data_IF_991559768658
#
_entry.id   IF_991559768658
#
_cell.length_a   1.000
_cell.length_b   1.000
_cell.length_c   1.000
_cell.angle_alpha   90.00
_cell.angle_beta   90.00
_cell.angle_gamma   90.00
#
_symmetry.space_group_name_H-M   'P 1'
#
loop_
_entity.id
_entity.type
_entity.pdbx_description
1 polymer ?
#
# COMPACT_ATOMS: atom_id res chain seq x y z
N UNK A 1 -15.22 -2.17 -13.31
CA UNK A 1 -14.57 -2.70 -12.17
C UNK A 1 -13.27 -1.39 -11.97
N UNK A 2 -13.64 -0.31 -11.00
CA UNK A 2 -12.77 1.00 -10.99
C UNK A 2 -12.70 1.75 -12.27
N UNK A 3 -13.86 1.91 -12.81
CA UNK A 3 -13.61 2.49 -14.01
C UNK A 3 -14.06 4.17 -13.95
N UNK A 4 -14.62 4.63 -12.66
CA UNK A 4 -14.23 5.87 -12.40
C UNK A 4 -13.12 6.22 -11.28
N UNK A 5 -12.10 5.45 -11.14
CA UNK A 5 -10.50 5.44 -10.60
C UNK A 5 -9.76 6.57 -11.22
N UNK A 6 -9.45 7.63 -11.18
CA UNK A 6 -8.57 8.76 -11.72
C UNK A 6 -7.41 8.65 -11.11
N UNK A 7 -7.52 8.98 -9.60
CA UNK A 7 -6.42 9.23 -8.62
C UNK A 7 -6.06 8.43 -7.21
N UNK A 8 -5.15 7.09 -7.61
CA UNK A 8 -5.34 6.06 -6.28
C UNK A 8 -4.53 6.73 -5.23
N UNK A 9 -4.59 6.43 -4.29
CA UNK A 9 -3.47 6.56 -3.16
C UNK A 9 -3.37 5.05 -2.56
N UNK A 10 -2.54 4.60 -2.51
CA UNK A 10 -1.74 3.47 -1.57
C UNK A 10 -1.21 3.53 -0.22
N UNK A 11 -1.57 3.64 0.99
CA UNK A 11 -0.93 4.02 2.13
C UNK A 11 -0.38 2.31 2.94
N UNK A 12 0.56 2.08 2.90
CA UNK A 12 1.13 1.01 3.53
C UNK A 12 2.25 0.89 4.27
N UNK A 13 2.23 0.23 5.09
CA UNK A 13 3.44 -0.09 6.66
C UNK A 13 4.77 -0.13 5.89
N UNK A 14 5.22 -0.90 5.08
CA UNK A 14 6.65 -1.24 4.44
C UNK A 14 6.97 -1.58 3.15
N UNK A 15 8.04 -1.55 2.72
CA UNK A 15 8.42 -1.28 1.29
C UNK A 15 8.02 -3.16 0.93
N UNK A 16 7.17 -3.48 0.00
CA UNK A 16 7.01 -4.71 -0.51
C UNK A 16 5.68 -5.11 -0.32
N UNK A 17 4.70 -3.95 0.90
CA UNK A 17 3.47 -4.80 0.93
C UNK A 17 2.50 -4.29 -0.11
N UNK A 18 2.36 -3.31 -0.98
CA UNK A 18 1.89 -3.00 -2.19
C UNK A 18 1.66 -3.95 -3.10
N UNK A 19 3.04 -4.49 -3.22
CA UNK A 19 3.58 -5.46 -4.64
C UNK A 19 2.99 -6.97 -4.28
N UNK A 20 3.04 -7.56 -3.30
CA UNK A 20 2.55 -8.85 -2.45
C UNK A 20 0.93 -8.89 -1.90
N UNK A 21 0.12 -7.53 -2.25
CA UNK A 21 -0.72 -7.45 -1.62
C UNK A 21 -1.96 -7.31 -2.80
N UNK A 22 -1.45 -5.88 -3.28
CA UNK A 22 -2.44 -5.77 -4.66
C UNK A 22 -1.45 -4.98 -6.06
N UNK A 23 -0.41 -5.65 -6.09
CA UNK A 23 0.49 -5.09 -7.06
C UNK A 23 -0.51 -5.62 -8.83
N UNK A 24 -1.04 -6.71 -8.84
CA UNK A 24 -1.88 -7.15 -9.93
C UNK A 24 -2.94 -6.08 -10.63
N UNK A 25 -3.32 -5.40 -9.16
CA UNK A 25 -4.58 -4.23 -9.39
C UNK A 25 -3.83 -3.02 -9.93
N UNK A 26 -2.56 -2.85 -9.21
CA UNK A 26 -1.83 -0.98 -9.14
C UNK A 26 -1.26 -1.42 -10.81
N UNK A 27 -0.58 -2.17 -11.18
CA UNK A 27 -0.43 -2.92 -12.89
C UNK A 27 -1.95 -2.65 -13.77
N UNK A 28 -3.04 -2.93 -13.27
CA UNK A 28 -3.89 -2.91 -13.96
C UNK A 28 -4.36 -0.95 -14.27
N UNK A 29 -4.93 -0.38 -12.97
CA UNK A 29 -4.72 0.97 -12.45
C UNK A 29 -4.05 2.00 -13.30
N UNK A 30 -2.63 1.45 -13.39
CA UNK A 30 -1.97 2.20 -14.05
C UNK A 30 -1.79 1.92 -15.34
N UNK A 31 -1.82 1.02 -16.23
CA UNK A 31 -2.60 0.59 -17.66
C UNK A 31 -3.45 1.29 -18.40
N UNK A 32 -4.26 1.66 -17.39
CA UNK A 32 -5.42 2.14 -17.09
C UNK A 32 -5.27 3.82 -17.54
N UNK A 33 -4.16 4.47 -16.88
CA UNK A 33 -4.04 5.55 -17.09
C UNK A 33 -4.19 6.23 -15.19
N UNK A 34 -4.30 5.87 -14.49
CA UNK A 34 -4.90 6.01 -13.16
C UNK A 34 -3.38 6.83 -13.02
N UNK A 35 -3.38 7.63 -12.26
CA UNK A 35 -2.25 8.14 -11.00
C UNK A 35 -2.49 7.57 -10.12
N UNK A 36 -1.25 6.79 -9.91
CA UNK A 36 -1.46 6.10 -8.41
C UNK A 36 0.30 6.25 -7.44
N UNK A 37 -0.11 6.83 -6.37
CA UNK A 37 0.63 7.12 -5.32
C UNK A 37 1.31 6.21 -4.60
N UNK A 38 2.28 5.64 -3.89
CA UNK A 38 2.44 4.46 -3.11
C UNK A 38 3.11 5.78 -2.11
N UNK A 39 2.41 5.31 -0.18
CA UNK A 39 2.82 6.10 0.62
C UNK A 39 3.27 5.11 1.83
N UNK A 40 4.93 4.97 1.87
CA UNK A 40 5.65 3.94 2.86
C UNK A 40 5.48 4.57 3.78
N UNK A 41 4.88 4.44 5.05
CA UNK A 41 4.38 5.15 6.62
C UNK A 41 6.13 4.33 7.16
N UNK A 42 6.44 3.32 7.30
CA UNK A 42 8.14 2.80 7.26
C UNK A 42 9.20 2.88 6.03
N UNK A 43 10.38 2.71 6.50
CA UNK A 43 11.46 2.37 5.63
C UNK A 43 11.88 1.12 5.33
N UNK A 44 11.19 0.43 6.48
CA UNK A 44 11.18 -1.05 6.97
C UNK A 44 12.81 -1.27 7.30
N UNK A 45 13.26 -0.59 8.17
CA UNK A 45 15.28 -0.69 8.70
C UNK A 45 15.34 -1.72 9.53
N UNK A 46 14.13 -2.34 10.06
CA UNK A 46 14.55 -3.83 10.78
C UNK A 46 14.14 -5.01 10.06
N UNK A 47 13.65 -5.01 8.60
CA UNK A 47 12.97 -5.97 8.50
C UNK A 47 14.17 -6.80 7.40
N UNK A 48 15.23 -7.47 8.27
CA UNK A 48 16.72 -7.92 7.94
C UNK A 48 16.05 -9.36 8.69
N UNK A 49 16.39 -11.05 7.85
CA UNK A 49 15.84 -11.74 7.83
C UNK A 49 17.09 -12.88 8.20
N UNK A 50 17.32 -14.18 8.91
CA UNK A 50 18.61 -14.81 8.85
C UNK A 50 19.74 -14.23 9.42
N UNK A 51 20.98 -14.53 8.56
CA UNK A 51 22.11 -14.25 9.32
C UNK A 51 22.82 -12.23 8.67
N UNK A 52 22.52 -11.50 9.96
CA UNK A 52 22.83 -9.80 9.63
C UNK A 52 23.76 -9.85 9.58
N UNK A 53 24.97 -9.45 8.44
CA UNK A 53 26.27 -8.50 7.94
C UNK A 53 26.78 -8.23 8.89
N UNK A 54 28.00 -8.23 9.27
CA UNK A 54 28.29 -6.89 10.69
C UNK A 54 28.15 -5.52 10.41
N UNK A 55 28.29 -5.23 9.20
CA UNK A 55 27.91 -3.72 8.88
C UNK A 55 26.86 -3.57 8.08
N UNK A 56 25.72 -4.61 8.19
CA UNK A 56 24.55 -3.92 8.28
C UNK A 56 23.82 -2.94 9.35
N UNK A 57 23.35 -1.74 8.70
CA UNK A 57 23.05 -0.77 10.02
C UNK A 57 21.28 -0.33 9.71
N UNK A 58 20.09 -0.11 10.29
CA UNK A 58 19.42 0.36 9.89
C UNK A 58 18.84 0.87 8.88
N UNK A 59 19.90 2.63 8.92
CA UNK A 59 20.16 3.13 7.66
C UNK A 59 20.43 2.59 6.53
N UNK A 60 21.47 1.65 6.63
CA UNK A 60 21.78 1.03 5.17
C UNK A 60 20.87 0.73 4.86
N UNK A 61 20.04 -0.59 5.44
CA UNK A 61 18.67 -1.54 5.20
C UNK A 61 17.90 -0.81 4.77
N UNK A 62 17.02 0.61 5.24
CA UNK A 62 16.78 1.32 4.90
C UNK A 62 16.71 2.01 3.76
N UNK A 63 18.06 2.50 3.17
CA UNK A 63 18.17 3.14 2.01
C UNK A 63 18.04 1.88 1.04
N UNK A 64 18.73 0.49 0.97
CA UNK A 64 18.19 -0.66 0.26
C UNK A 64 16.95 -0.62 0.29
N UNK A 65 16.00 -0.64 0.69
CA UNK A 65 14.63 -0.95 0.76
C UNK A 65 14.01 -0.03 -0.16
N UNK A 66 14.30 1.01 0.40
CA UNK A 66 13.75 2.54 -0.31
C UNK A 66 13.91 2.18 -1.93
N UNK A 67 15.16 1.96 -2.38
CA UNK A 67 15.40 1.57 -3.39
C UNK A 67 14.92 0.44 -4.07
N UNK A 68 14.59 -0.38 -3.41
CA UNK A 68 13.76 -1.47 -3.86
C UNK A 68 12.38 -1.37 -4.18
N UNK A 69 11.66 -0.61 -3.20
CA UNK A 69 10.50 0.25 -3.40
C UNK A 69 10.31 1.10 -4.70
N UNK A 70 11.14 2.00 -5.02
CA UNK A 70 10.96 2.49 -6.14
C UNK A 70 11.35 1.93 -7.08
N UNK A 71 12.09 1.08 -7.46
CA UNK A 71 12.37 -0.31 -8.73
C UNK A 71 11.05 -0.74 -8.36
N UNK A 72 10.57 -1.63 -7.87
CA UNK A 72 9.68 -2.19 -8.07
C UNK A 72 7.96 -1.40 -8.16
N UNK A 73 7.68 -0.22 -7.56
CA UNK A 73 6.97 1.05 -8.10
C UNK A 73 7.21 1.33 -9.57
N UNK A 74 8.23 0.90 -9.77
CA UNK A 74 8.32 1.70 -11.39
C UNK A 74 8.10 0.71 -12.43
N UNK A 75 8.35 -0.75 -11.99
CA UNK A 75 7.79 -1.67 -12.99
C UNK A 75 6.17 -1.99 -12.56
N UNK A 76 5.54 -1.46 -11.73
CA UNK A 76 4.49 -1.57 -11.83
C UNK A 76 3.45 -0.05 -12.37
N UNK A 77 4.37 1.02 -12.64
CA UNK A 77 4.27 2.22 -13.41
C UNK A 77 3.31 3.07 -12.26
N UNK A 78 3.52 3.14 -11.11
CA UNK A 78 3.08 3.98 -9.78
C UNK A 78 3.79 5.40 -10.38
N UNK A 79 3.63 6.73 -10.04
CA UNK A 79 3.77 7.97 -10.49
C UNK A 79 4.84 8.42 -9.26
N UNK A 80 4.62 8.01 -8.19
CA UNK A 80 4.99 8.76 -7.22
C UNK A 80 5.25 7.13 -6.03
N UNK A 81 6.40 7.41 -5.05
CA UNK A 81 6.26 6.92 -4.12
C UNK A 81 6.94 7.93 -2.63
N UNK A 82 6.52 8.31 -1.68
CA UNK A 82 6.77 8.73 -0.61
C UNK A 82 7.09 8.21 1.13
N UNK A 83 7.95 8.11 1.18
CA UNK A 83 8.76 7.83 2.33
C UNK A 83 8.10 8.50 3.56
N UNK A 84 7.44 8.12 4.76
CA UNK A 84 7.05 9.15 6.00
C UNK A 84 8.22 8.85 7.17
N UNK A 85 9.17 7.43 6.60
CA UNK A 85 10.43 7.38 7.30
C UNK A 85 10.36 7.32 9.25
N UNK A 86 8.85 6.74 9.18
CA UNK A 86 8.69 6.48 10.98
C UNK A 86 9.32 4.95 11.27
N UNK A 87 9.40 4.83 12.13
CA UNK A 87 10.33 3.27 12.79
C UNK A 87 10.01 2.36 12.51
N UNK A 88 10.48 1.18 11.91
CA UNK A 88 9.97 -0.13 11.41
C UNK A 88 9.25 -0.96 12.85
N UNK A 89 8.53 -1.35 12.86
CA UNK A 89 8.08 -2.48 13.91
C UNK A 89 7.34 -1.53 15.39
N UNK A 90 7.78 -0.36 15.25
CA UNK A 90 7.04 0.70 16.52
C UNK A 90 5.88 1.89 15.29
N UNK A 91 5.23 1.82 14.75
CA UNK A 91 4.65 2.41 13.99
C UNK A 91 3.01 2.76 14.80
N UNK A 92 2.89 3.75 15.36
CA UNK A 92 2.07 4.43 15.98
C UNK A 92 0.82 4.76 14.81
N UNK A 93 -0.66 4.89 15.19
CA UNK A 93 -1.48 5.66 14.27
C UNK A 93 -1.73 6.76 15.36
N UNK A 94 -1.27 7.84 15.51
CA UNK A 94 -0.77 8.71 16.18
C UNK A 94 -1.75 10.28 15.74
N UNK A 95 -1.69 11.61 16.39
CA UNK A 95 -2.19 12.38 15.10
C UNK A 95 -1.34 13.41 14.90
N UNK A 96 -0.08 12.83 14.55
CA UNK A 96 0.89 13.58 13.96
C UNK A 96 0.98 12.65 12.44
N UNK A 97 0.83 11.24 12.81
CA UNK A 97 0.75 10.74 11.66
C UNK A 97 -0.35 10.69 10.32
N UNK A 98 -1.86 11.20 11.73
CA UNK A 98 -3.02 11.67 11.06
C UNK A 98 -2.74 12.24 10.10
N UNK A 99 -2.30 13.31 10.75
CA UNK A 99 -1.63 14.71 10.13
C UNK A 99 -0.94 14.92 8.29
N UNK A 100 0.00 13.99 8.53
CA UNK A 100 0.73 14.13 7.59
C UNK A 100 0.19 13.14 6.76
N UNK A 101 -0.59 12.33 6.71
CA UNK A 101 -1.06 11.51 5.60
C UNK A 101 -2.32 12.53 5.09
N UNK A 102 -3.01 13.30 5.80
CA UNK A 102 -3.89 13.81 5.89
C UNK A 102 -3.58 15.19 4.55
N UNK A 103 -2.24 15.65 5.10
CA UNK A 103 -1.67 16.60 4.45
C UNK A 103 -1.09 15.93 2.60
N UNK A 104 -0.90 14.86 2.63
CA UNK A 104 -0.26 13.68 1.02
C UNK A 104 -1.85 13.97 0.21
N UNK A 105 -2.80 13.38 1.30
CA UNK A 105 -4.58 13.20 0.64
C UNK A 105 -4.55 14.85 0.08
N UNK A 106 -4.65 15.48 0.50
CA UNK A 106 -4.86 17.74 0.47
C UNK A 106 -3.52 17.29 -0.72
N UNK A 107 -2.43 17.08 -0.94
CA UNK A 107 -1.40 17.44 -1.68
C UNK A 107 -1.88 16.98 -3.14
N UNK A 108 -1.99 15.38 -3.28
CA UNK A 108 -2.01 14.17 -4.14
C UNK A 108 -3.67 14.22 -4.95
N UNK A 109 -4.46 14.40 -4.42
CA UNK A 109 -6.18 14.94 -4.37
C UNK A 109 -6.77 13.23 -4.96
N UNK A 110 -6.36 12.32 -4.33
CA UNK A 110 -6.40 11.25 -4.93
C UNK A 110 -8.11 11.06 -4.46
N UNK A 111 -9.05 10.03 -5.34
CA UNK A 111 -10.69 10.24 -5.36
C UNK A 111 -10.71 8.44 -4.66
N UNK A 112 -9.53 7.73 -4.23
CA UNK A 112 -9.34 6.51 -3.82
C UNK A 112 -8.68 6.01 -2.93
N UNK A 113 -8.04 5.69 -2.41
CA UNK A 113 -7.73 5.19 -0.60
C UNK A 113 -7.78 3.34 -0.79
N UNK A 114 -6.60 2.88 -1.18
CA UNK A 114 -6.26 1.14 -0.65
C UNK A 114 -5.10 1.34 0.25
N UNK A 115 -5.60 0.33 1.48
CA UNK A 115 -4.65 0.21 2.56
C UNK A 115 -4.94 -1.13 3.42
N UNK A 116 -4.68 -1.32 4.53
CA UNK A 116 -4.22 -2.46 5.21
C UNK A 116 -5.98 -2.22 5.90
N UNK A 117 -6.88 -3.49 5.96
CA UNK A 117 -7.86 -3.60 6.86
C UNK A 117 -7.11 -3.96 8.25
N UNK A 118 -7.70 -2.48 8.84
CA UNK A 118 -7.20 -2.30 11.12
C UNK A 118 -8.11 -3.08 11.62
N UNK A 119 -9.10 -4.18 10.82
CA UNK A 119 -9.99 -4.95 11.54
C UNK A 119 -9.46 -6.42 11.78
N UNK A 120 -8.38 -6.61 10.71
CA UNK A 120 -8.17 -7.78 10.36
C UNK A 120 -7.55 -8.73 11.73
N UNK A 121 -8.19 -9.42 12.71
CA UNK A 121 -7.80 -10.41 13.16
C UNK A 121 -6.53 -11.16 13.38
N UNK A 122 -6.16 -11.75 11.74
CA UNK A 122 -5.31 -12.80 11.50
C UNK A 122 -3.99 -11.70 11.07
N UNK A 123 -3.81 -10.37 11.06
CA UNK A 123 -2.70 -9.72 11.25
C UNK A 123 -1.85 -9.70 12.10
N UNK A 124 -0.83 -10.44 12.32
CA UNK A 124 0.40 -10.44 13.16
C UNK A 124 1.26 -9.31 13.34
N UNK A 125 1.32 -8.60 12.12
CA UNK A 125 2.15 -7.04 12.05
C UNK A 125 1.57 -6.09 12.64
N UNK A 126 1.98 -5.16 13.90
CA UNK A 126 1.26 -4.40 14.25
C UNK A 126 1.18 -3.11 13.22
N UNK A 127 1.95 -3.01 12.82
CA UNK A 127 2.38 -1.54 11.87
C UNK A 127 1.31 -1.82 10.70
N UNK A 128 0.80 -3.16 10.31
CA UNK A 128 -0.28 -2.94 9.25
C UNK A 128 -1.53 -2.30 9.86
N UNK A 129 -1.61 -2.62 11.30
CA UNK A 129 -3.10 -2.34 12.30
C UNK A 129 -2.76 -0.59 12.01
N UNK A 130 -1.37 -0.72 12.35
CA UNK A 130 -1.58 0.92 12.38
C UNK A 130 -1.68 1.81 11.26
N UNK A 131 -0.86 1.41 10.36
CA UNK A 131 -0.92 1.79 8.47
C UNK A 131 -2.34 1.95 8.67
N UNK A 132 -3.28 1.04 8.06
CA UNK A 132 -4.88 1.08 7.90
C UNK A 132 -5.29 1.96 8.83
N UNK A 133 -5.19 2.15 10.10
CA UNK A 133 -5.85 2.76 10.88
C UNK A 133 -5.15 4.24 10.44
N UNK A 134 -4.29 4.60 10.37
CA UNK A 134 -3.65 5.98 10.20
C UNK A 134 -4.73 6.64 8.75
N UNK A 135 -4.42 5.73 7.82
CA UNK A 135 -4.82 6.01 6.44
C UNK A 135 -6.34 6.15 6.70
N UNK A 136 -7.24 5.58 7.23
CA UNK A 136 -8.47 5.68 7.79
C UNK A 136 -9.04 6.60 8.64
N UNK A 137 -8.23 7.21 9.26
CA UNK A 137 -8.35 8.35 10.39
C UNK A 137 -8.10 9.57 9.47
N UNK A 138 -7.22 9.33 8.29
CA UNK A 138 -6.65 10.64 7.66
C UNK A 138 -7.76 11.15 7.17
N UNK A 139 -8.99 10.39 6.69
CA UNK A 139 -9.70 10.65 6.02
C UNK A 139 -11.10 11.82 6.31
N UNK A 140 -11.26 12.31 7.14
CA UNK A 140 -12.15 13.49 8.02
C UNK A 140 -11.11 14.89 7.98
N UNK A 141 -9.84 14.53 8.59
CA UNK A 141 -8.66 15.67 8.89
C UNK A 141 -8.31 15.78 7.28
N UNK A 142 -8.44 15.28 6.14
CA UNK A 142 -8.49 15.84 4.83
C UNK A 142 -9.26 16.62 4.17
N UNK A 143 -10.78 15.84 4.32
CA UNK A 143 -11.85 16.47 4.05
C UNK A 143 -12.58 17.88 4.77
N UNK A 144 -12.21 18.23 5.99
CA UNK A 144 -12.72 19.18 6.80
C UNK A 144 -11.78 20.67 6.59
N UNK A 145 -12.24 21.45 6.12
CA UNK A 145 -11.30 22.67 6.37
C UNK A 145 -10.61 23.49 7.73
N UNK A 146 -11.76 22.83 8.44
CA UNK A 146 -10.94 23.71 9.92
C UNK A 146 -10.06 22.48 11.17
N UNK A 147 -9.84 20.98 10.09
CA UNK A 147 -8.62 20.49 10.35
C UNK A 147 -7.70 20.93 9.52
N UNK A 148 -6.23 21.16 10.65
CA UNK A 148 -4.90 21.51 9.62
C UNK A 148 -5.46 22.86 8.80
N UNK A 149 -6.25 24.44 9.52
CA UNK A 149 -6.48 25.08 8.22
C UNK A 149 -4.90 25.64 7.62
N UNK A 150 -3.71 25.09 8.50
CA UNK A 150 -2.37 26.11 7.76
C UNK A 150 -2.21 25.43 6.57
N UNK A 151 -2.36 24.13 6.37
CA UNK A 151 -2.70 23.17 5.17
C UNK A 151 -2.98 24.14 3.98
N UNK A 152 -4.46 24.86 4.08
CA UNK A 152 -4.97 25.59 3.20
C UNK A 152 -4.38 26.86 2.59
N UNK A 153 -3.51 27.55 4.11
CA UNK A 153 -2.71 28.80 4.13
C UNK A 153 -1.72 28.53 2.80
N UNK A 154 -1.23 27.38 3.01
CA UNK A 154 0.20 26.73 2.05
C UNK A 154 -0.21 26.62 0.61
N UNK A 155 -1.66 26.58 0.60
CA UNK A 155 -2.45 26.44 -0.95
C UNK A 155 -2.76 24.89 -1.45
N UNK A 156 -2.90 23.99 -0.36
CA UNK A 156 -3.41 22.91 -0.66
C UNK A 156 -5.16 22.73 -0.82
N UNK A 157 -5.74 21.84 -1.12
CA UNK A 157 -7.03 21.78 -1.07
C UNK A 157 -7.55 20.93 -0.49
N UNK A 158 -8.55 21.09 0.51
CA UNK A 158 -9.49 19.40 0.60
C UNK A 158 -9.76 18.61 -0.27
N UNK A 159 -9.30 17.40 -0.05
CA UNK A 159 -9.62 16.13 -0.27
C UNK A 159 -10.90 15.92 -0.54
N UNK A 160 -11.58 14.67 -1.53
CA UNK A 160 -12.37 14.19 -2.14
C UNK A 160 -12.37 13.05 -2.27
N UNK A 161 -12.35 11.79 -1.41
CA UNK A 161 -12.11 10.41 -1.05
C UNK A 161 -13.47 10.36 -1.49
N UNK A 162 -13.71 9.56 -2.36
CA UNK A 162 -14.58 9.21 -2.49
C UNK A 162 -14.88 7.43 -2.31
N UNK A 163 -13.45 6.94 -2.41
CA UNK A 163 -14.05 5.17 -2.42
C UNK A 163 -12.25 4.78 -1.25
N UNK A 164 -12.50 3.85 -0.31
CA UNK A 164 -11.74 3.49 0.16
C UNK A 164 -11.82 1.87 -0.18
N UNK A 165 -10.92 0.83 -0.60
CA UNK A 165 -10.52 -0.48 -0.63
C UNK A 165 -9.53 -1.12 0.66
N UNK A 166 -10.02 -1.65 1.06
CA UNK A 166 -9.27 -2.69 2.16
C UNK A 166 -8.83 -3.76 2.05
N UNK A 167 -7.57 -4.32 2.23
CA UNK A 167 -6.49 -5.22 1.50
C UNK A 167 -5.98 -5.91 2.68
N UNK A 168 -5.85 -7.04 2.46
CA UNK A 168 -4.70 -8.00 4.20
C UNK A 168 -5.62 -8.99 4.27
N UNK A 169 -6.84 -9.14 3.99
CA UNK A 169 -7.56 -10.53 4.18
C UNK A 169 -8.34 -10.47 5.49
N UNK A 170 -9.59 -9.83 5.39
CA UNK A 170 -10.32 -10.51 6.47
C UNK A 170 -11.41 -11.22 5.60
N UNK A 171 -11.92 -11.78 6.28
CA UNK A 171 -13.43 -12.99 5.96
C UNK A 171 -14.24 -12.34 4.89
N UNK A 172 -14.07 -11.11 4.98
CA UNK A 172 -15.37 -10.33 4.55
C UNK A 172 -14.98 -9.62 3.50
N UNK A 173 -13.77 -10.08 2.97
CA UNK A 173 -13.24 -9.18 1.15
C UNK A 173 -14.74 -9.40 0.39
N UNK A 174 -15.52 -8.40 -0.01
CA UNK A 174 -16.73 -8.50 -0.38
C UNK A 174 -16.38 -8.11 -2.46
N UNK A 175 -15.07 -7.83 -2.54
CA UNK A 175 -15.02 -7.22 -4.28
C UNK A 175 -13.41 -8.44 -4.20
N UNK A 176 -13.37 -8.95 -5.22
CA UNK A 176 -12.25 -9.86 -6.06
C UNK A 176 -12.26 -9.22 -7.55
N UNK A 177 -11.20 -8.59 -7.55
CA UNK A 177 -10.48 -8.45 -8.80
C UNK A 177 -10.13 -9.75 -10.24
N UNK A 178 -9.98 -9.62 -10.88
CA UNK A 178 -9.28 -10.64 -12.00
C UNK A 178 -8.02 -9.94 -12.00
N UNK A 179 -6.71 -10.55 -11.48
CA UNK A 179 -5.26 -9.82 -12.41
C UNK A 179 -4.67 -10.76 -12.90
N UNK A 180 -5.34 -11.72 -13.68
CA UNK A 180 -4.64 -13.01 -14.37
C UNK A 180 -4.17 -11.91 -15.01
N UNK A 181 -4.51 -11.02 -16.11
CA UNK A 181 -3.48 -10.08 -17.15
C UNK A 181 -2.39 -9.82 -16.17
N UNK A 182 -2.54 -9.43 -15.29
CA UNK A 182 -1.35 -8.35 -14.63
C UNK A 182 0.00 -9.27 -13.90
N UNK A 183 -0.35 -11.04 -13.47
CA UNK A 183 0.02 -11.24 -12.67
C UNK A 183 1.64 -11.45 -12.93
N UNK A 184 2.39 -11.68 -13.84
CA UNK A 184 3.27 -11.73 -14.46
C UNK A 184 4.10 -10.00 -13.84
N UNK A 185 2.91 -9.01 -13.94
CA UNK A 185 4.18 -7.96 -13.88
C UNK A 185 4.24 -7.83 -12.37
N UNK A 186 2.96 -8.22 -11.83
CA UNK A 186 3.36 -8.29 -10.06
C UNK A 186 4.58 -9.30 -9.40
N UNK A 187 4.66 -9.85 -10.44
CA UNK A 187 5.21 -11.28 -9.75
C UNK A 187 7.55 -10.57 -10.25
N UNK A 188 6.98 -9.73 -10.92
CA UNK A 188 8.52 -9.11 -11.55
C UNK A 188 8.57 -8.03 -10.10
N UNK A 189 7.36 -7.15 -10.05
CA UNK A 189 7.83 -6.40 -8.56
C UNK A 189 8.46 -6.70 -7.71
N UNK A 190 7.22 -7.52 -7.45
CA UNK A 190 7.56 -8.43 -5.88
C UNK A 190 9.12 -8.79 -5.96
N UNK A 191 9.77 -9.19 -6.72
CA UNK A 191 10.92 -9.64 -7.04
C UNK A 191 12.02 -9.13 -7.12
N UNK A 192 11.94 -7.34 -7.41
CA UNK A 192 12.88 -5.83 -6.66
C UNK A 192 13.16 -5.74 -5.22
N UNK A 193 12.16 -6.11 -4.50
CA UNK A 193 12.60 -6.51 -3.09
C UNK A 193 13.28 -7.42 -2.70
N UNK A 194 14.90 -7.52 -3.08
CA UNK A 194 15.88 -8.23 -3.12
C UNK A 194 16.33 -8.76 -1.58
N UNK A 195 16.75 -7.48 -0.63
CA UNK A 195 16.60 -7.63 0.59
C UNK A 195 15.92 -8.47 1.58
N UNK A 196 14.39 -8.73 0.88
CA UNK A 196 13.48 -9.30 1.95
C UNK A 196 13.18 -11.28 1.05
N UNK A 197 13.43 -11.50 -0.44
CA UNK A 197 13.03 -12.17 -1.25
C UNK A 197 14.51 -12.26 -2.33
N UNK A 198 15.29 -12.64 -1.45
CA UNK A 198 16.69 -13.42 -1.95
C UNK A 198 16.66 -14.58 -2.85
N UNK A 199 15.27 -15.44 -2.53
CA UNK A 199 15.29 -16.55 -3.44
C UNK A 199 14.03 -16.44 -4.21
N UNK A 200 14.15 -15.36 -5.56
CA UNK A 200 12.74 -14.90 -5.92
C UNK A 200 11.34 -16.52 -6.28
N UNK A 201 12.11 -17.55 -6.32
CA UNK A 201 10.83 -18.35 -6.83
C UNK A 201 10.14 -19.10 -5.14
N UNK A 202 10.80 -18.49 -4.09
CA UNK A 202 9.52 -18.88 -3.14
C UNK A 202 8.42 -17.56 -2.37
N UNK A 203 8.86 -16.69 -2.46
CA UNK A 203 7.43 -15.43 -2.69
C UNK A 203 7.00 -15.66 -4.25
N UNK A 204 6.97 -16.40 -5.17
CA UNK A 204 6.46 -17.00 -6.58
C UNK A 204 5.70 -17.84 -5.88
N UNK A 205 6.20 -18.75 -4.91
CA UNK A 205 4.93 -19.85 -4.69
C UNK A 205 4.01 -19.70 -3.98
N UNK A 206 4.23 -18.99 -2.94
CA UNK A 206 3.33 -18.25 -1.97
C UNK A 206 1.90 -17.70 -2.92
N UNK A 207 2.58 -16.40 -3.02
CA UNK A 207 1.69 -15.77 -3.81
C UNK A 207 1.12 -16.21 -5.23
N UNK A 208 1.61 -17.33 -6.02
CA UNK A 208 0.69 -18.11 -6.74
C UNK A 208 -0.44 -19.01 -6.48
N UNK A 209 -0.08 -19.93 -5.11
CA UNK A 209 -0.77 -20.41 -4.33
C UNK A 209 -2.36 -19.30 -3.75
N UNK A 210 -1.59 -18.38 -3.11
CA UNK A 210 -2.52 -17.49 -2.65
C UNK A 210 -3.74 -16.64 -3.70
N UNK A 211 -2.86 -15.88 -4.62
CA UNK A 211 -3.53 -15.99 -5.93
C UNK A 211 -4.37 -16.50 -6.44
N UNK A 212 -4.23 -17.85 -6.38
CA UNK A 212 -5.11 -19.03 -7.14
C UNK A 212 -6.53 -18.95 -6.19
N UNK A 213 -6.03 -19.14 -4.97
CA UNK A 213 -7.00 -19.89 -4.11
C UNK A 213 -8.11 -18.04 -4.26
N UNK A 214 -7.80 -17.22 -4.19
CA UNK A 214 -8.75 -15.56 -4.10
C UNK A 214 -8.86 -16.03 -5.81
N UNK A 215 -8.54 -16.18 -6.82
CA UNK A 215 -9.35 -15.95 -8.23
C UNK A 215 -10.50 -17.03 -8.63
N UNK A 216 -9.98 -18.36 -7.56
CA UNK A 216 -11.46 -19.47 -7.82
C UNK A 216 -12.72 -18.99 -7.36
N UNK A 217 -13.25 -17.32 -6.25
CA UNK A 217 -13.58 -17.11 -5.93
C UNK A 217 -15.29 -16.66 -6.90
N UNK A 218 -14.13 -16.09 -8.02
CA UNK A 218 -14.92 -15.62 -9.31
C UNK A 218 -14.44 -16.47 -10.46
N UNK A 219 -14.20 -17.82 -10.25
CA UNK A 219 -13.56 -18.28 -12.03
C UNK A 219 -12.72 -17.83 -12.40
N UNK A 220 -11.40 -17.13 -12.22
CA UNK A 220 -10.39 -17.38 -13.03
C UNK A 220 -9.22 -17.31 -12.13
N UNK A 221 -7.98 -16.82 -13.24
CA UNK A 221 -6.68 -17.80 -12.21
C UNK A 221 -6.29 -17.13 -11.34
N UNK A 222 -6.05 -15.93 -11.37
CA UNK A 222 -5.59 -15.05 -10.22
C UNK A 222 -6.38 -13.92 -9.64
N UNK A 223 -6.76 -13.69 -8.86
CA UNK A 223 -7.02 -12.73 -7.96
C UNK A 223 -6.66 -11.90 -6.81
N UNK A 224 -7.15 -10.95 -6.80
CA UNK A 224 -6.62 -9.75 -5.31
C UNK A 224 -8.07 -9.14 -4.53
N UNK A 225 -8.14 -9.59 -3.27
CA UNK A 225 -9.11 -9.63 -2.69
C UNK A 225 -9.45 -7.60 -1.79
N UNK A 226 -10.64 -7.51 -1.62
CA UNK A 226 -10.44 -5.90 -1.02
C UNK A 226 -11.76 -6.27 -0.34
N UNK A 227 -11.90 -5.55 0.66
CA UNK A 227 -13.25 -5.33 1.52
C UNK A 227 -13.44 -3.74 1.19
N UNK A 228 -14.75 -3.35 1.07
CA UNK A 228 -15.25 -1.96 0.42
C UNK A 228 -15.72 -0.92 1.81
N UNK A 229 -15.09 0.21 1.84
CA UNK A 229 -15.29 1.17 3.04
C UNK A 229 -16.68 2.11 2.25
N UNK A 230 -17.47 2.31 2.76
CA UNK A 230 -18.45 3.52 2.41
C UNK A 230 -17.80 4.74 3.25
N UNK A 231 -17.55 5.71 2.31
CA UNK A 231 -17.45 7.08 2.64
C UNK A 231 -18.13 8.03 2.49
N UNK A 232 -18.34 8.99 3.29
CA UNK A 232 -19.24 9.89 3.35
C UNK A 232 -19.48 11.68 3.45
#
# INVERSE_FOLDING_TARGET
MFEDVQRAIVVAAHPDDMETVMGGTVAMLTERGVFVVEVLLTNGDIGASGDIPPDLTRAKLAAIRQAEARAAAAQLGVHDVVFLDRPDGELVADLALRSEVARLYRHYQPDTLFTFDPSWVGQAHPDHTAAGRAAIDAYMPSKMPLYHPEHLFEGLKVADLKRVYLFGGSSNQDLVVDVTPYWERKLQATVKHVSQFPEPEKPMEWLEKWGSEVGQRIGVKYGEAFSTMNVW
#
